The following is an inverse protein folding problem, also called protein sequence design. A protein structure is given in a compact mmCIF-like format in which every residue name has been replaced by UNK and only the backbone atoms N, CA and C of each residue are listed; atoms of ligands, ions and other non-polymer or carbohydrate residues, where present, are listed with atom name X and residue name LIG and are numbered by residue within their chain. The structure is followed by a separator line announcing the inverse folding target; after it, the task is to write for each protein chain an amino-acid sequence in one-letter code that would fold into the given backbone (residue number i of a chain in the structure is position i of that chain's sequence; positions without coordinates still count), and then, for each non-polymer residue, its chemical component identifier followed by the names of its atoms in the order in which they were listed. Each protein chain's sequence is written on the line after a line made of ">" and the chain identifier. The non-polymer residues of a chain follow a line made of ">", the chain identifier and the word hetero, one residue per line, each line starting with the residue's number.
data_IF_345827097433
#
_entry.id   IF_345827097433
#
_cell.length_a   1.000
_cell.length_b   1.000
_cell.length_c   1.000
_cell.angle_alpha   90.00
_cell.angle_beta   90.00
_cell.angle_gamma   90.00
#
_symmetry.space_group_name_H-M   'P 1'
#
loop_
_entity.id
_entity.type
_entity.pdbx_description
1 polymer ?
#
# COMPACT_ATOMS: atom_id res chain seq x y z
N UNK A 1 -12.83 3.69 -42.51
CA UNK A 1 -13.58 4.18 -41.28
C UNK A 1 -12.02 3.81 -40.51
N UNK A 2 -11.05 5.01 -40.21
CA UNK A 2 -9.89 4.54 -39.09
C UNK A 2 -10.70 5.01 -37.67
N UNK A 3 -10.15 3.92 -36.85
CA UNK A 3 -11.08 4.34 -35.52
C UNK A 3 -9.91 5.01 -34.91
N UNK A 4 -10.16 6.31 -34.09
CA UNK A 4 -9.35 6.45 -33.20
C UNK A 4 -8.09 6.36 -32.42
N UNK A 5 -6.64 6.56 -32.52
CA UNK A 5 -5.73 6.35 -31.65
C UNK A 5 -6.77 7.45 -30.37
N UNK A 6 -6.53 7.19 -29.32
CA UNK A 6 -6.58 7.60 -28.24
C UNK A 6 -5.37 9.04 -28.05
N UNK A 7 -5.45 10.15 -27.98
CA UNK A 7 -4.92 11.02 -27.40
C UNK A 7 -4.07 11.08 -26.12
N UNK A 8 -2.56 10.47 -26.32
CA UNK A 8 -1.48 10.56 -25.54
C UNK A 8 -0.95 11.61 -25.30
N UNK A 9 -1.23 12.20 -24.05
CA UNK A 9 -0.32 13.66 -24.29
C UNK A 9 1.22 13.96 -24.81
N UNK A 10 1.49 13.87 -26.02
CA UNK A 10 2.46 13.86 -26.59
C UNK A 10 3.06 15.02 -25.64
N UNK A 11 4.34 14.03 -25.31
CA UNK A 11 5.20 15.01 -24.26
C UNK A 11 5.86 16.38 -24.90
N UNK A 12 5.76 17.24 -24.13
CA UNK A 12 6.17 18.53 -24.26
C UNK A 12 7.54 18.78 -25.12
N UNK A 13 7.79 19.70 -26.30
CA UNK A 13 8.65 19.55 -27.10
C UNK A 13 9.97 19.85 -26.43
N UNK A 14 11.40 18.97 -26.49
CA UNK A 14 12.62 19.06 -25.81
C UNK A 14 12.58 20.83 -25.63
N UNK A 15 12.80 21.55 -26.90
CA UNK A 15 13.28 22.84 -26.57
C UNK A 15 12.63 23.60 -25.59
N UNK A 16 11.27 23.31 -25.25
CA UNK A 16 10.70 23.55 -24.23
C UNK A 16 11.22 23.60 -22.76
N UNK A 17 11.63 22.43 -22.32
CA UNK A 17 12.55 22.09 -21.52
C UNK A 17 13.54 22.77 -21.12
N UNK A 18 14.77 22.89 -22.46
CA UNK A 18 15.48 23.82 -22.68
C UNK A 18 15.27 25.36 -22.03
N UNK A 19 14.32 25.33 -22.73
CA UNK A 19 14.21 27.16 -22.13
C UNK A 19 13.72 27.72 -20.69
N UNK A 20 13.63 26.64 -19.85
CA UNK A 20 13.07 25.71 -18.70
C UNK A 20 14.53 25.90 -17.97
N UNK A 21 15.56 25.76 -18.54
CA UNK A 21 16.64 25.34 -17.47
C UNK A 21 16.74 23.91 -17.37
N UNK A 22 16.12 23.08 -18.03
CA UNK A 22 16.69 21.08 -18.15
C UNK A 22 17.96 21.48 -19.34
N UNK A 23 18.64 20.14 -19.18
CA UNK A 23 20.03 19.63 -20.07
C UNK A 23 18.31 18.78 -20.81
N UNK A 24 18.66 18.60 -22.25
CA UNK A 24 18.14 17.13 -23.20
C UNK A 24 18.21 16.07 -21.75
N UNK A 25 19.29 15.47 -21.63
CA UNK A 25 19.18 14.27 -20.85
C UNK A 25 18.33 14.51 -19.36
N UNK A 26 18.33 15.63 -18.61
CA UNK A 26 17.43 16.03 -17.90
C UNK A 26 15.89 15.88 -18.15
N UNK A 27 15.82 16.59 -19.30
CA UNK A 27 14.18 16.61 -19.85
C UNK A 27 13.85 15.31 -20.47
N UNK A 28 14.56 14.19 -20.96
CA UNK A 28 14.22 12.79 -21.38
C UNK A 28 14.10 11.98 -20.03
N UNK A 29 14.60 12.23 -18.97
CA UNK A 29 14.52 11.54 -17.84
C UNK A 29 13.26 11.80 -17.09
N UNK A 30 12.50 12.80 -17.15
CA UNK A 30 11.71 13.44 -16.63
C UNK A 30 10.40 13.16 -17.52
N UNK A 31 10.20 13.08 -18.25
CA UNK A 31 9.26 13.28 -19.56
C UNK A 31 9.03 11.19 -19.54
N UNK A 32 10.65 10.50 -19.28
CA UNK A 32 10.18 8.99 -19.84
C UNK A 32 9.35 8.66 -18.09
N UNK A 33 9.80 9.14 -17.25
CA UNK A 33 9.32 9.35 -15.60
C UNK A 33 7.93 9.94 -15.50
N UNK A 34 7.12 10.34 -16.25
CA UNK A 34 5.93 10.55 -16.98
C UNK A 34 5.55 12.49 -16.26
N UNK A 35 6.40 12.88 -16.00
CA UNK A 35 6.24 14.41 -15.34
C UNK A 35 6.51 15.50 -16.39
N UNK A 36 5.34 16.32 -16.68
CA UNK A 36 5.57 17.47 -17.28
C UNK A 36 5.82 18.51 -17.34
N UNK A 37 6.64 19.42 -18.23
CA UNK A 37 7.90 20.03 -17.89
C UNK A 37 7.34 21.28 -16.45
N UNK A 38 6.08 21.47 -16.21
CA UNK A 38 5.74 22.41 -14.88
C UNK A 38 5.66 21.44 -13.43
N UNK A 39 5.62 20.53 -14.04
CA UNK A 39 5.62 19.31 -12.61
C UNK A 39 6.95 19.14 -12.25
N UNK A 40 7.70 18.66 -13.69
CA UNK A 40 9.62 18.88 -13.32
C UNK A 40 9.84 20.56 -12.33
N UNK A 41 9.60 21.24 -13.17
CA UNK A 41 9.93 22.09 -12.21
C UNK A 41 9.23 22.81 -10.96
N UNK A 42 8.28 22.57 -10.45
CA UNK A 42 8.04 22.47 -9.18
C UNK A 42 8.77 21.53 -7.82
N UNK A 43 8.79 20.55 -8.69
CA UNK A 43 9.86 19.42 -7.70
C UNK A 43 11.19 19.92 -7.90
N UNK A 44 12.09 20.61 -8.61
CA UNK A 44 13.24 21.28 -8.69
C UNK A 44 13.05 22.23 -7.37
N UNK A 45 11.98 23.41 -8.08
CA UNK A 45 11.67 24.09 -6.57
C UNK A 45 11.56 23.91 -5.40
N UNK A 46 11.02 22.53 -5.02
CA UNK A 46 10.92 22.09 -3.95
C UNK A 46 11.83 21.24 -3.18
N UNK A 47 13.10 21.41 -3.96
CA UNK A 47 14.30 20.52 -3.50
C UNK A 47 14.85 19.12 -3.86
N UNK A 48 13.85 18.51 -5.23
CA UNK A 48 14.33 17.92 -5.51
C UNK A 48 14.44 17.47 -7.18
N UNK A 49 16.03 17.33 -7.22
CA UNK A 49 16.34 17.92 -8.87
C UNK A 49 16.50 16.57 -9.46
N UNK A 50 16.45 15.66 -9.63
CA UNK A 50 16.21 14.37 -10.53
C UNK A 50 14.57 13.80 -10.35
N UNK A 51 14.50 12.94 -11.97
CA UNK A 51 13.10 12.98 -12.16
C UNK A 51 13.21 11.32 -11.28
N UNK A 52 14.00 10.23 -10.79
CA UNK A 52 13.98 9.08 -9.93
C UNK A 52 13.65 9.78 -8.76
N UNK A 53 14.33 10.71 -7.71
CA UNK A 53 14.33 11.24 -6.60
C UNK A 53 12.96 11.37 -6.56
N UNK A 54 12.05 12.40 -7.54
CA UNK A 54 10.58 13.21 -7.55
C UNK A 54 9.47 11.79 -7.81
N UNK A 55 10.21 11.16 -8.48
CA UNK A 55 9.29 9.41 -8.76
C UNK A 55 9.18 8.72 -7.60
N UNK A 56 10.48 8.80 -6.61
CA UNK A 56 10.16 8.05 -5.15
C UNK A 56 9.38 8.69 -4.24
N UNK A 57 9.57 10.27 -4.45
CA UNK A 57 8.39 10.85 -3.23
C UNK A 57 6.84 10.92 -4.29
N UNK A 58 7.20 11.05 -4.92
CA UNK A 58 5.50 10.67 -5.44
C UNK A 58 5.01 9.45 -5.73
N UNK A 59 5.74 8.57 -5.42
CA UNK A 59 5.52 6.83 -4.97
C UNK A 59 4.98 6.75 -3.62
N UNK A 60 5.83 8.02 -2.62
CA UNK A 60 5.57 7.93 -1.23
C UNK A 60 4.10 8.88 -1.18
N UNK A 61 3.31 9.03 -1.89
CA UNK A 61 2.27 9.54 -2.19
C UNK A 61 2.54 11.18 -1.38
N UNK A 62 3.86 11.71 -1.93
CA UNK A 62 4.30 13.16 -1.53
C UNK A 62 3.95 14.10 -3.33
N UNK A 63 3.74 15.53 -2.68
CA UNK A 63 3.99 16.21 -3.58
C UNK A 63 4.94 17.23 -3.59
N UNK A 64 5.42 18.05 -4.98
CA UNK A 64 6.39 19.40 -4.77
C UNK A 64 5.77 20.04 -3.64
N UNK A 65 4.53 20.53 -3.15
CA UNK A 65 4.13 21.40 -2.01
C UNK A 65 4.40 20.62 -0.66
N UNK A 66 4.33 19.67 -0.44
CA UNK A 66 4.56 18.87 0.81
C UNK A 66 6.32 18.00 0.97
N UNK A 67 6.73 18.01 0.28
CA UNK A 67 8.38 17.27 -0.10
C UNK A 67 9.32 18.21 0.48
N UNK A 68 8.90 19.19 0.12
CA UNK A 68 9.85 20.73 0.86
C UNK A 68 10.00 20.17 2.25
N UNK A 69 9.12 20.36 3.45
CA UNK A 69 8.49 19.76 4.47
C UNK A 69 8.92 18.49 4.89
N UNK A 70 8.97 17.48 4.47
CA UNK A 70 9.94 16.44 4.22
C UNK A 70 11.57 16.28 4.14
N UNK A 71 11.15 17.13 3.44
CA UNK A 71 12.96 17.16 3.33
C UNK A 71 13.11 18.10 4.52
N UNK A 72 12.97 19.06 4.50
CA UNK A 72 13.43 19.57 6.08
C UNK A 72 13.51 18.54 7.17
N UNK A 73 12.54 18.11 7.19
CA UNK A 73 12.84 16.82 8.74
C UNK A 73 13.29 16.06 8.35
N UNK A 74 13.49 15.49 7.32
CA UNK A 74 15.59 14.86 7.25
C UNK A 74 14.54 13.59 6.62
N UNK A 75 13.57 13.45 6.29
CA UNK A 75 12.35 12.19 5.81
C UNK A 75 13.16 11.90 4.46
N UNK A 76 13.13 10.27 4.71
CA UNK A 76 13.04 9.60 3.47
C UNK A 76 11.91 9.04 2.69
N UNK A 77 11.74 8.99 1.90
CA UNK A 77 10.51 8.68 1.13
C UNK A 77 9.87 7.80 1.57
N UNK A 78 10.33 6.51 2.47
CA UNK A 78 10.22 5.31 2.94
C UNK A 78 9.63 5.51 4.66
N UNK A 79 10.12 6.82 5.04
CA UNK A 79 9.36 7.67 6.13
C UNK A 79 7.67 8.02 6.18
N UNK A 80 8.08 8.68 5.24
CA UNK A 80 6.69 9.27 4.58
C UNK A 80 5.76 8.49 4.25
N UNK A 81 5.98 7.46 3.61
CA UNK A 81 5.04 6.12 3.89
C UNK A 81 4.41 5.72 5.38
N UNK A 82 5.35 5.13 5.71
CA UNK A 82 5.36 4.88 7.34
C UNK A 82 4.30 5.87 8.26
N UNK A 83 4.26 7.29 7.82
CA UNK A 83 3.55 8.22 8.94
C UNK A 83 2.29 8.20 8.30
N UNK A 84 2.49 8.31 6.67
CA UNK A 84 1.02 8.59 6.00
C UNK A 84 -0.25 7.18 6.45
N UNK A 85 0.71 5.83 6.26
CA UNK A 85 0.27 4.66 6.69
C UNK A 85 -0.59 4.35 8.20
N UNK A 86 -0.02 5.20 9.17
CA UNK A 86 -0.41 5.61 11.02
C UNK A 86 -1.27 6.53 10.61
N UNK A 87 -1.60 7.50 9.58
CA UNK A 87 -2.78 8.19 9.45
C UNK A 87 -2.47 9.93 10.00
N UNK A 88 -1.50 9.77 9.90
CA UNK A 88 -0.62 11.61 10.09
C UNK A 88 -0.46 11.98 8.59
N UNK A 89 -1.28 13.19 8.95
CA UNK A 89 -1.30 14.46 7.53
C UNK A 89 0.30 14.48 7.79
N UNK A 90 1.00 15.05 6.20
CA UNK A 90 2.15 15.35 5.71
C UNK A 90 2.80 16.20 6.82
N UNK A 91 1.99 17.23 7.33
CA UNK A 91 2.93 18.50 8.86
C UNK A 91 3.20 17.80 9.74
N UNK A 92 2.16 16.95 10.06
CA UNK A 92 2.11 16.22 11.39
C UNK A 92 3.33 15.69 11.33
N UNK A 93 3.58 14.64 10.46
CA UNK A 93 4.50 13.38 10.04
C UNK A 93 5.98 14.51 10.04
N UNK A 94 6.03 15.34 9.53
CA UNK A 94 7.26 16.20 9.42
C UNK A 94 7.88 16.59 10.79
N UNK A 95 6.99 17.50 11.64
CA UNK A 95 7.24 17.94 12.98
C UNK A 95 7.53 16.71 14.25
N UNK A 96 6.88 15.82 14.00
CA UNK A 96 6.94 14.76 14.72
C UNK A 96 8.44 13.95 14.21
N UNK A 97 8.52 13.48 13.00
CA UNK A 97 10.09 13.13 12.65
C UNK A 97 11.48 14.05 12.85
N UNK A 98 10.84 15.05 12.76
CA UNK A 98 12.17 16.42 13.07
C UNK A 98 12.13 15.91 15.06
N UNK A 99 11.28 15.67 15.39
CA UNK A 99 10.69 15.70 16.99
C UNK A 99 11.54 14.16 17.62
N UNK A 100 12.35 13.44 16.36
CA UNK A 100 12.84 11.96 16.66
C UNK A 100 11.59 11.30 17.01
N UNK A 101 10.14 11.21 17.15
CA UNK A 101 9.02 10.65 17.41
C UNK A 101 9.17 9.30 15.88
N UNK A 102 8.47 7.80 16.39
CA UNK A 102 8.21 7.14 15.36
C UNK A 102 7.30 6.97 15.61
N UNK A 103 6.15 6.89 14.05
CA UNK A 103 4.97 7.13 13.66
C UNK A 103 4.37 5.72 14.48
N UNK A 104 3.15 5.78 15.29
CA UNK A 104 2.67 5.12 15.84
C UNK A 104 1.04 4.76 15.79
N UNK A 105 0.54 3.40 15.15
CA UNK A 105 -0.90 3.26 14.36
C UNK A 105 -2.29 4.37 15.17
N UNK A 106 -2.82 4.92 13.86
CA UNK A 106 -3.91 5.93 14.19
C UNK A 106 -4.48 5.40 12.97
N UNK A 107 -6.07 6.08 12.97
CA UNK A 107 -6.91 6.24 11.39
C UNK A 107 -7.45 4.68 11.37
N UNK A 108 -6.64 3.94 10.02
CA UNK A 108 -7.40 3.05 9.73
C UNK A 108 -6.82 1.52 10.28
N UNK A 109 -5.76 1.70 10.53
CA UNK A 109 -4.44 0.72 11.19
C UNK A 109 -5.35 0.80 12.68
N UNK A 110 -5.75 1.95 13.46
CA UNK A 110 -6.19 1.74 14.73
C UNK A 110 -7.22 1.09 14.26
N UNK A 111 -8.72 1.25 13.94
CA UNK A 111 -9.91 0.79 13.65
C UNK A 111 -9.91 -0.83 13.43
N UNK A 112 -8.45 -1.42 12.46
CA UNK A 112 -8.14 -2.70 12.13
C UNK A 112 -7.54 -3.42 13.50
N UNK A 113 -6.84 -2.78 14.43
CA UNK A 113 -6.70 -3.28 15.98
C UNK A 113 -7.40 -3.49 16.92
N UNK A 114 -8.47 -2.47 17.02
CA UNK A 114 -9.69 -2.14 17.71
C UNK A 114 -11.17 -2.28 16.74
N UNK A 115 -11.13 -3.25 16.13
CA UNK A 115 -12.75 -3.41 15.45
C UNK A 115 -13.42 -3.91 16.48
N UNK A 116 -13.14 -4.87 17.71
CA UNK A 116 -14.11 -4.64 18.80
C UNK A 116 -14.48 -3.60 19.43
N UNK A 117 -15.53 -2.45 18.98
CA UNK A 117 -16.23 -1.42 19.56
C UNK A 117 -15.97 -0.87 20.71
N UNK A 118 -16.37 0.24 20.86
CA UNK A 118 -16.89 0.86 22.51
C UNK A 118 -18.03 0.01 22.98
N UNK A 119 -18.07 0.47 24.29
CA UNK A 119 -19.25 -0.25 25.22
C UNK A 119 -20.59 0.29 25.17
N UNK A 120 -21.31 -0.09 24.59
CA UNK A 120 -22.90 0.20 25.11
C UNK A 120 -23.70 -0.45 23.71
N UNK A 121 -24.44 -1.42 23.19
CA UNK A 121 -25.78 -1.23 22.81
C UNK A 121 -26.42 -2.76 22.41
N UNK A 122 -28.18 -2.58 23.19
CA UNK A 122 -28.48 -3.94 22.87
C UNK A 122 -28.36 -5.03 21.29
N UNK A 123 -28.58 -3.76 20.69
CA UNK A 123 -28.77 -3.52 19.27
C UNK A 123 -26.88 -5.04 18.61
N UNK A 124 -25.74 -4.62 19.27
CA UNK A 124 -24.75 -5.43 18.99
C UNK A 124 -25.13 -6.61 19.88
N UNK A 125 -25.92 -7.29 20.44
CA UNK A 125 -26.11 -8.41 21.11
C UNK A 125 -27.17 -9.24 19.59
N UNK A 126 -27.75 -8.69 19.25
CA UNK A 126 -28.72 -9.66 18.22
C UNK A 126 -27.79 -9.04 17.13
N UNK A 127 -26.68 -8.61 16.58
CA UNK A 127 -26.32 -8.55 15.15
C UNK A 127 -24.98 -10.06 15.51
N UNK A 128 -24.39 -9.92 16.56
CA UNK A 128 -23.79 -11.08 17.01
C UNK A 128 -24.19 -12.34 17.31
N UNK A 129 -25.33 -12.27 17.69
CA UNK A 129 -26.34 -13.58 17.80
C UNK A 129 -26.65 -14.41 16.70
N UNK A 130 -26.91 -13.30 15.66
CA UNK A 130 -27.43 -13.58 14.50
C UNK A 130 -25.99 -14.18 13.42
N UNK A 131 -24.66 -13.50 13.49
CA UNK A 131 -22.76 -13.85 12.88
C UNK A 131 -22.59 -15.33 13.51
N UNK A 132 -23.04 -15.39 14.97
CA UNK A 132 -22.67 -16.71 15.83
C UNK A 132 -23.90 -17.59 15.12
N UNK A 133 -24.95 -17.86 14.66
CA UNK A 133 -25.84 -18.53 13.83
C UNK A 133 -25.57 -18.89 12.88
N UNK A 134 -25.15 -18.05 12.41
CA UNK A 134 -24.58 -18.28 10.95
C UNK A 134 -23.06 -18.83 10.70
N UNK A 135 -22.42 -18.84 11.26
CA UNK A 135 -21.34 -19.22 11.62
C UNK A 135 -21.55 -20.95 11.94
N UNK A 136 -22.41 -21.63 13.04
CA UNK A 136 -22.70 -22.55 13.31
C UNK A 136 -23.69 -23.45 12.30
N UNK A 137 -24.13 -22.45 11.56
CA UNK A 137 -24.77 -23.39 10.25
C UNK A 137 -24.04 -23.88 9.31
N UNK A 138 -22.76 -22.83 9.45
CA UNK A 138 -21.81 -22.85 8.16
C UNK A 138 -20.88 -24.37 8.80
N UNK A 139 -21.00 -25.03 10.15
CA UNK A 139 -20.38 -26.07 10.75
C UNK A 139 -19.28 -25.89 11.34
N UNK A 140 -18.72 -24.21 11.63
CA UNK A 140 -17.85 -23.51 12.51
C UNK A 140 -18.11 -24.50 13.68
N UNK A 141 -17.15 -25.01 14.18
CA UNK A 141 -17.28 -25.13 16.01
C UNK A 141 -17.32 -23.47 16.77
N UNK A 142 -17.99 -24.31 17.83
CA UNK A 142 -18.47 -22.57 18.52
C UNK A 142 -17.35 -22.39 19.14
N UNK A 143 -15.99 -22.52 19.36
CA UNK A 143 -14.90 -22.14 19.89
C UNK A 143 -14.39 -21.49 18.83
N UNK A 144 -14.33 -21.12 17.70
CA UNK A 144 -13.78 -20.77 16.49
C UNK A 144 -15.20 -19.37 16.05
N UNK A 145 -15.99 -19.91 15.67
CA UNK A 145 -17.40 -19.31 15.68
C UNK A 145 -17.32 -18.10 16.64
N UNK A 146 -17.26 -18.19 18.29
CA UNK A 146 -17.28 -17.32 19.08
C UNK A 146 -15.77 -15.96 18.76
N UNK A 147 -14.63 -16.28 18.63
CA UNK A 147 -13.36 -15.77 18.68
C UNK A 147 -13.83 -14.37 17.26
N UNK A 148 -14.44 -14.82 16.23
CA UNK A 148 -15.12 -14.64 14.62
C UNK A 148 -16.16 -13.34 15.40
N UNK A 149 -16.62 -13.72 15.75
CA UNK A 149 -18.13 -12.94 16.51
C UNK A 149 -17.47 -11.57 17.73
N UNK A 150 -16.18 -12.22 18.64
CA UNK A 150 -15.79 -11.30 19.52
C UNK A 150 -14.69 -10.30 18.41
N UNK A 151 -13.94 -10.92 17.46
CA UNK A 151 -13.09 -9.77 16.61
C UNK A 151 -14.44 -8.75 15.88
N UNK A 152 -15.80 -8.99 16.03
CA UNK A 152 -16.67 -8.06 15.33
C UNK A 152 -16.84 -8.92 13.39
N UNK A 153 -16.50 -10.15 13.72
CA UNK A 153 -16.53 -10.17 12.07
C UNK A 153 -18.41 -11.36 11.64
N UNK A 154 -18.83 -10.55 10.68
CA UNK A 154 -20.27 -10.75 10.29
C UNK A 154 -20.15 -11.12 8.66
N UNK A 155 -21.12 -11.92 8.83
CA UNK A 155 -22.11 -12.41 7.46
C UNK A 155 -20.93 -13.41 6.65
N UNK A 156 -21.18 -13.18 5.87
CA UNK A 156 -20.18 -14.77 4.33
C UNK A 156 -18.67 -14.40 4.80
N UNK A 157 -18.66 -13.29 4.97
CA UNK A 157 -17.40 -12.97 5.38
C UNK A 157 -16.14 -13.64 6.28
N UNK A 158 -17.17 -14.05 7.31
CA UNK A 158 -16.10 -13.89 8.67
C UNK A 158 -16.59 -16.15 8.70
N UNK A 159 -17.52 -16.31 8.00
CA UNK A 159 -17.49 -17.65 7.43
C UNK A 159 -16.77 -18.25 6.41
N UNK A 160 -16.13 -17.54 5.31
CA UNK A 160 -15.06 -17.84 4.51
C UNK A 160 -13.59 -18.17 5.13
N UNK A 161 -13.48 -16.88 5.62
CA UNK A 161 -12.45 -17.18 6.88
C UNK A 161 -12.12 -18.15 7.92
N UNK A 162 -13.27 -18.59 8.62
CA UNK A 162 -13.29 -19.42 9.54
C UNK A 162 -13.38 -21.11 9.08
N UNK A 163 -14.41 -21.25 7.39
CA UNK A 163 -14.11 -22.14 6.66
C UNK A 163 -12.65 -22.77 6.36
N UNK A 164 -11.79 -22.20 6.66
CA UNK A 164 -10.35 -22.56 5.87
C UNK A 164 -9.62 -22.68 7.32
N UNK A 165 -10.00 -22.87 8.30
CA UNK A 165 -9.26 -22.69 9.68
C UNK A 165 -8.33 -21.73 10.17
N UNK A 166 -8.68 -20.35 9.71
CA UNK A 166 -7.67 -19.38 9.63
C UNK A 166 -7.78 -18.59 11.22
N UNK A 167 -6.83 -18.62 12.27
CA UNK A 167 -7.45 -17.46 13.15
C UNK A 167 -7.91 -16.39 13.09
N UNK A 168 -8.91 -15.64 14.02
CA UNK A 168 -9.73 -14.44 13.80
C UNK A 168 -8.67 -13.21 13.71
N UNK A 169 -8.09 -13.24 14.19
CA UNK A 169 -6.95 -12.11 14.48
C UNK A 169 -6.06 -12.51 13.25
N UNK A 170 -5.76 -13.33 12.51
CA UNK A 170 -4.78 -13.43 11.68
C UNK A 170 -5.80 -13.01 10.05
N UNK A 171 -7.34 -13.44 10.21
CA UNK A 171 -7.52 -13.10 9.20
C UNK A 171 -8.37 -11.74 9.56
N UNK A 172 -8.10 -11.10 10.09
CA UNK A 172 -8.36 -9.47 10.12
C UNK A 172 -7.36 -8.32 9.71
N UNK A 173 -5.78 -9.14 10.01
CA UNK A 173 -4.48 -8.64 9.52
C UNK A 173 -5.02 -8.76 7.91
N UNK A 174 -4.78 -9.92 7.44
CA UNK A 174 -4.86 -10.61 6.09
C UNK A 174 -5.62 -10.04 5.34
N UNK A 175 -7.37 -9.26 5.54
CA UNK A 175 -8.26 -8.85 5.15
C UNK A 175 -7.90 -6.66 5.29
N UNK A 176 -7.14 -6.69 6.13
CA UNK A 176 -6.03 -5.41 5.97
C UNK A 176 -5.48 -5.31 4.91
N UNK A 177 -4.49 -6.05 4.50
CA UNK A 177 -3.55 -6.39 3.69
C UNK A 177 -4.12 -6.27 2.06
N UNK A 178 -5.24 -6.68 2.02
CA UNK A 178 -6.34 -7.00 1.06
C UNK A 178 -6.22 -8.84 0.26
N UNK A 179 -6.37 -9.25 1.57
CA UNK A 179 -5.64 -10.50 0.86
C UNK A 179 -6.98 -11.11 0.96
N UNK A 180 -7.45 -12.29 0.15
CA UNK A 180 -8.65 -13.13 0.35
C UNK A 180 -8.44 -14.15 1.34
N UNK A 181 -9.41 -15.16 1.74
CA UNK A 181 -9.04 -16.37 2.72
C UNK A 181 -8.13 -17.06 1.88
N UNK A 182 -8.32 -17.05 0.55
CA UNK A 182 -7.64 -18.02 0.00
C UNK A 182 -6.48 -17.73 -0.27
N UNK A 183 -5.98 -16.29 -0.49
CA UNK A 183 -4.11 -16.34 -0.82
C UNK A 183 -3.83 -16.24 1.70
N UNK A 184 -4.46 -15.67 1.71
CA UNK A 184 -4.11 -15.95 3.16
C UNK A 184 -3.73 -17.48 3.62
N UNK A 185 -4.58 -18.70 3.31
CA UNK A 185 -4.17 -19.85 2.95
C UNK A 185 -3.04 -20.44 3.03
N UNK A 186 -2.37 -19.84 1.68
CA UNK A 186 -1.21 -20.40 0.76
C UNK A 186 0.07 -19.56 1.25
N UNK A 187 -0.16 -18.07 2.21
CA UNK A 187 0.54 -17.66 2.79
C UNK A 187 1.08 -18.41 4.08
N UNK A 188 -0.31 -19.02 4.92
CA UNK A 188 -0.23 -19.95 5.99
C UNK A 188 0.79 -21.18 5.56
N UNK A 189 -0.12 -21.89 4.21
CA UNK A 189 0.75 -22.62 4.03
C UNK A 189 2.20 -22.78 3.69
N UNK A 190 3.04 -21.56 3.52
CA UNK A 190 4.31 -21.23 3.30
C UNK A 190 4.95 -21.24 4.38
N UNK A 191 4.56 -21.28 5.90
CA UNK A 191 5.02 -21.12 7.41
C UNK A 191 5.17 -19.62 7.87
N UNK A 192 4.81 -18.58 6.85
CA UNK A 192 4.69 -17.03 7.20
C UNK A 192 2.74 -16.51 7.40
N UNK A 193 3.14 -16.17 9.05
CA UNK A 193 2.37 -15.33 9.49
C UNK A 193 1.41 -14.25 8.88
N UNK A 194 0.66 -13.48 9.36
CA UNK A 194 0.30 -12.40 8.88
C UNK A 194 0.84 -11.41 9.08
N UNK A 195 1.35 -11.22 10.73
CA UNK A 195 1.96 -10.32 11.06
C UNK A 195 3.38 -10.43 10.85
N UNK A 196 3.70 -11.25 10.58
CA UNK A 196 5.05 -11.58 10.04
C UNK A 196 5.53 -10.61 8.24
N UNK A 197 4.35 -11.45 7.43
CA UNK A 197 4.22 -10.06 6.40
C UNK A 197 3.83 -8.75 5.93
N UNK A 198 2.53 -8.42 7.14
CA UNK A 198 2.59 -7.75 7.39
C UNK A 198 3.76 -6.32 7.58
N UNK A 199 4.53 -6.86 8.38
CA UNK A 199 6.06 -6.33 8.74
C UNK A 199 6.76 -6.34 7.77
N UNK A 200 6.79 -7.10 7.10
CA UNK A 200 8.24 -7.52 6.26
C UNK A 200 7.56 -5.86 4.74
N UNK A 201 6.71 -6.24 4.38
CA UNK A 201 6.30 -5.04 3.35
C UNK A 201 6.23 -3.61 4.32
N UNK A 202 5.86 -3.21 5.63
CA UNK A 202 5.64 -2.21 5.97
C UNK A 202 7.22 -1.57 6.76
N UNK A 203 8.03 -2.78 7.35
CA UNK A 203 9.63 -2.47 7.11
C UNK A 203 10.01 -1.90 5.51
N UNK A 204 9.88 -2.66 4.68
CA UNK A 204 10.07 -1.87 2.88
C UNK A 204 9.50 -1.27 2.78
N UNK A 205 8.49 -0.77 3.28
CA UNK A 205 7.94 0.82 2.92
C UNK A 205 6.98 0.99 1.65
N UNK A 206 6.92 -0.23 1.85
CA UNK A 206 5.01 -0.77 0.73
C UNK A 206 3.97 -0.77 1.27
N UNK A 207 2.53 0.80 0.91
CA UNK A 207 1.58 0.52 1.82
C UNK A 207 0.89 -0.61 1.65
N UNK A 208 0.14 -0.79 2.78
CA UNK A 208 -0.65 -1.96 3.69
C UNK A 208 -1.90 -2.69 2.07
N UNK A 209 -2.20 -1.38 1.44
CA UNK A 209 -3.11 -2.08 0.70
C UNK A 209 -2.84 -2.20 -0.78
N UNK A 210 -1.58 -2.28 -0.61
CA UNK A 210 -0.59 -2.50 -2.04
C UNK A 210 -0.16 -3.99 -1.69
N UNK A 211 -0.02 -4.84 -0.71
CA UNK A 211 1.09 -5.54 -0.43
C UNK A 211 -0.29 -7.42 -0.91
N UNK A 212 -1.46 -7.01 -1.07
CA UNK A 212 -1.99 -8.21 -1.64
C UNK A 212 -1.57 -8.19 -3.06
N UNK A 213 -1.12 -7.26 -3.80
CA UNK A 213 -1.19 -7.15 -5.17
C UNK A 213 0.25 -7.92 -5.74
N UNK A 214 1.36 -7.26 -5.07
CA UNK A 214 2.39 -7.76 -4.97
C UNK A 214 3.05 -9.15 -4.75
N UNK A 215 2.26 -8.91 -3.07
CA UNK A 215 2.15 -10.85 -3.04
C UNK A 215 1.45 -11.77 -3.95
N UNK A 216 0.80 -11.89 -4.41
CA UNK A 216 0.04 -12.15 -5.50
C UNK A 216 1.01 -12.13 -7.12
N UNK A 217 1.70 -11.60 -7.22
CA UNK A 217 2.23 -11.54 -7.93
C UNK A 217 3.94 -11.92 -7.90
N UNK A 218 4.31 -12.36 -6.62
CA UNK A 218 5.16 -13.42 -5.69
C UNK A 218 6.64 -12.83 -5.40
N UNK A 219 5.85 -11.02 -5.26
CA UNK A 219 7.50 -10.39 -5.00
C UNK A 219 7.26 -10.37 -3.20
N UNK A 220 8.79 -10.21 -3.21
CA UNK A 220 9.10 -10.02 -1.61
C UNK A 220 8.93 -8.23 -1.45
N UNK A 221 8.72 -7.74 0.10
CA UNK A 221 8.52 -6.75 0.27
C UNK A 221 9.90 -5.91 -0.47
N UNK A 222 11.15 -6.38 -0.62
CA UNK A 222 12.08 -5.39 -0.62
C UNK A 222 12.19 -5.51 -2.17
N UNK A 223 11.60 -6.51 -3.02
CA UNK A 223 11.62 -6.30 -4.41
C UNK A 223 10.22 -5.53 -4.86
N UNK A 224 8.98 -5.34 -3.78
CA UNK A 224 8.40 -4.34 -4.39
C UNK A 224 8.26 -3.28 -4.23
N UNK A 225 9.57 -2.43 -3.35
CA UNK A 225 10.40 -1.05 -2.58
C UNK A 225 10.66 -1.25 -3.96
N UNK A 226 11.25 -2.02 -4.22
CA UNK A 226 12.65 -1.28 -5.52
C UNK A 226 11.89 -0.95 -6.24
N UNK A 227 11.03 -2.00 -7.20
CA UNK A 227 10.10 -2.32 -8.29
C UNK A 227 9.25 -0.20 -8.19
N UNK A 228 8.80 -0.32 -6.95
CA UNK A 228 7.80 1.14 -6.36
C UNK A 228 8.73 2.32 -7.00
N UNK A 229 10.08 2.40 -6.51
CA UNK A 229 11.05 3.05 -6.26
C UNK A 229 11.32 3.53 -7.80
N UNK A 230 11.46 2.47 -8.81
CA UNK A 230 11.88 2.38 -10.42
C UNK A 230 10.10 2.44 -10.53
N UNK A 231 9.14 2.70 -10.00
CA UNK A 231 7.87 3.36 -10.02
C UNK A 231 7.67 2.48 -11.36
N UNK A 232 6.96 1.27 -11.48
CA UNK A 232 6.40 0.35 -11.72
C UNK A 232 6.09 -0.21 -10.82
N UNK A 233 4.89 -0.57 -11.19
CA UNK A 233 3.58 -1.01 -10.86
C UNK A 233 3.64 -2.55 -10.85
N UNK A 234 2.64 -3.08 -10.25
CA UNK A 234 2.47 -4.67 -9.99
C UNK A 234 2.20 -5.50 -11.05
N UNK A 235 1.42 -4.45 -11.60
CA UNK A 235 1.21 -5.23 -13.38
C UNK A 235 2.72 -5.44 -14.48
N UNK A 236 3.37 -4.35 -14.07
CA UNK A 236 4.43 -4.16 -15.20
C UNK A 236 5.36 -5.11 -14.63
N UNK A 237 5.76 -4.99 -13.08
CA UNK A 237 6.16 -5.87 -12.66
C UNK A 237 6.83 -7.86 -12.91
N UNK A 238 5.18 -7.70 -13.15
CA UNK A 238 4.53 -9.18 -13.49
C UNK A 238 5.23 -9.57 -14.69
N UNK A 239 5.05 -8.09 -15.75
CA UNK A 239 5.63 -8.76 -16.89
C UNK A 239 6.70 -8.82 -17.29
N UNK A 240 7.62 -7.71 -16.24
CA UNK A 240 9.04 -7.92 -16.38
C UNK A 240 9.50 -9.41 -15.68
N UNK A 241 8.96 -9.81 -14.78
CA UNK A 241 9.23 -11.29 -14.33
C UNK A 241 8.87 -12.40 -15.38
N UNK A 242 7.64 -12.05 -16.39
CA UNK A 242 7.14 -13.33 -17.20
C UNK A 242 8.71 -13.26 -18.26
N UNK A 243 8.97 -12.39 -18.57
CA UNK A 243 10.36 -12.04 -19.52
C UNK A 243 11.42 -12.68 -19.03
N UNK A 244 11.87 -12.35 -17.74
CA UNK A 244 12.50 -12.86 -17.17
C UNK A 244 13.27 -14.20 -17.19
N UNK A 245 12.04 -14.97 -16.73
CA UNK A 245 11.76 -16.43 -16.24
C UNK A 245 11.57 -17.04 -17.36
N UNK A 246 10.85 -16.45 -18.46
CA UNK A 246 10.93 -17.01 -20.22
C UNK A 246 12.38 -17.13 -20.76
N UNK A 247 13.54 -16.99 -20.10
CA UNK A 247 14.56 -16.50 -21.05
C UNK A 247 15.98 -18.01 -20.07
N UNK A 248 15.32 -17.87 -18.89
CA UNK A 248 16.74 -19.62 -18.53
C UNK A 248 15.80 -21.19 -19.80
N UNK A 249 17.52 -21.12 -20.25
CA UNK A 249 17.66 -22.52 -20.78
C UNK A 249 17.02 -24.19 -20.37
#
# INVERSE_FOLDING_TARGET
>A
MTTAYADEPSPEPLHEWRRRGFTIAEARRWIDDGFSIGNAERWRGSGVYTAADARSWRTAGATPYTVDLWLRAGMTPRDAVRWREMGYSPEEAADRHLAGERPHPRGLLWRLLHRGEPPGGAFADEERSHSMRELLRAGIPAGRARAYVEAGWTGAAGVEWAERDIEAGQAQVFEALGLSAREAGRVLASGQDAISLMTEFWRAGVPIDEVADWRAAGFTGEEAARLRAEGTGVEQAKVLRALTDGDEP
#
